data_IF_287828744625
#
_entry.id   IF_287828744625
#
_cell.length_a   1.000
_cell.length_b   1.000
_cell.length_c   1.000
_cell.angle_alpha   90.00
_cell.angle_beta   90.00
_cell.angle_gamma   90.00
#
_symmetry.space_group_name_H-M   'P 1'
#
loop_
_entity.id
_entity.type
_entity.pdbx_description
1 polymer ?
#
# COMPACT_ATOMS: atom_id res chain seq x y z
N UNK A 1 8.72 9.18 -16.64
CA UNK A 1 8.06 10.03 -17.39
C UNK A 1 9.08 11.43 -16.74
N UNK A 2 8.79 12.17 -15.80
CA UNK A 2 10.26 13.24 -15.08
C UNK A 2 11.34 13.05 -15.72
N UNK A 3 12.13 11.94 -15.31
CA UNK A 3 13.26 11.41 -15.86
C UNK A 3 13.77 11.47 -17.21
N UNK A 4 12.88 10.44 -17.40
CA UNK A 4 13.05 10.33 -19.43
C UNK A 4 12.44 11.88 -20.44
N UNK A 5 11.87 12.38 -20.03
CA UNK A 5 10.68 13.33 -20.58
C UNK A 5 11.66 15.12 -20.28
N UNK A 6 11.60 15.18 -18.84
CA UNK A 6 12.04 16.53 -17.99
C UNK A 6 13.91 16.65 -17.94
N UNK A 7 14.08 15.69 -17.52
CA UNK A 7 15.54 15.55 -17.72
C UNK A 7 16.35 15.80 -15.97
N UNK A 8 15.09 15.57 -15.04
CA UNK A 8 15.63 15.46 -13.65
C UNK A 8 16.33 14.09 -13.49
N UNK A 9 17.16 14.93 -12.55
CA UNK A 9 18.01 13.88 -11.48
C UNK A 9 17.36 12.49 -10.65
N UNK A 10 17.91 11.74 -11.26
CA UNK A 10 16.79 10.36 -10.71
C UNK A 10 16.19 10.91 -9.10
N UNK A 11 16.69 11.20 -8.40
CA UNK A 11 16.42 11.31 -6.78
C UNK A 11 15.38 12.20 -6.46
N UNK A 12 15.39 13.60 -7.96
CA UNK A 12 14.64 14.32 -7.66
C UNK A 12 13.43 14.29 -8.16
N UNK A 13 13.73 12.87 -9.36
CA UNK A 13 12.36 12.43 -9.86
C UNK A 13 11.26 11.66 -9.16
N UNK A 14 11.86 11.09 -8.32
CA UNK A 14 11.46 9.89 -7.31
C UNK A 14 10.94 10.55 -6.33
N UNK A 15 11.52 12.08 -5.50
CA UNK A 15 10.74 12.78 -4.92
C UNK A 15 9.53 13.29 -5.08
N UNK A 16 9.75 14.00 -6.37
CA UNK A 16 8.54 14.16 -7.51
C UNK A 16 6.98 13.84 -7.23
N UNK A 17 7.65 12.31 -7.95
CA UNK A 17 6.71 11.64 -7.82
C UNK A 17 5.91 11.13 -6.87
N UNK A 18 7.06 10.80 -5.33
CA UNK A 18 6.22 10.45 -4.16
C UNK A 18 4.95 12.09 -4.29
N UNK A 19 5.32 13.27 -4.38
CA UNK A 19 4.69 14.26 -3.82
C UNK A 19 3.65 14.51 -4.79
N UNK A 20 3.59 13.68 -6.04
CA UNK A 20 2.63 13.97 -6.60
C UNK A 20 1.19 12.92 -6.23
N UNK A 21 1.80 11.60 -6.24
CA UNK A 21 1.20 10.28 -5.66
C UNK A 21 0.35 10.84 -4.42
N UNK A 22 1.08 11.77 -3.74
CA UNK A 22 0.39 11.85 -2.30
C UNK A 22 -0.64 13.08 -2.55
N UNK A 23 -0.80 13.93 -3.43
CA UNK A 23 -1.56 15.26 -3.57
C UNK A 23 -2.53 14.50 -4.44
N UNK A 24 -2.71 13.21 -5.31
CA UNK A 24 -3.86 13.02 -5.83
C UNK A 24 -4.25 12.47 -4.49
N UNK A 25 -3.25 11.59 -3.85
CA UNK A 25 -4.75 10.82 -3.15
C UNK A 25 -5.34 11.92 -2.46
N UNK A 26 -4.87 12.76 -1.67
CA UNK A 26 -5.31 14.12 -1.28
C UNK A 26 -6.66 14.39 -1.81
N UNK A 27 -6.36 14.55 -3.17
CA UNK A 27 -7.37 15.41 -3.85
C UNK A 27 -8.46 14.40 -4.36
N UNK A 28 -8.52 13.29 -4.56
CA UNK A 28 -9.08 12.02 -4.70
C UNK A 28 -10.54 12.11 -3.55
N UNK A 29 -9.49 12.31 -2.12
CA UNK A 29 -10.42 12.55 -0.93
C UNK A 29 -11.28 13.57 -0.61
N UNK A 30 -10.26 14.37 -0.95
CA UNK A 30 -11.35 16.31 -0.74
C UNK A 30 -12.46 16.14 -1.78
N UNK A 31 -12.07 15.89 -3.15
CA UNK A 31 -12.93 16.22 -4.25
C UNK A 31 -14.28 15.62 -4.63
N UNK A 32 -13.98 13.99 -3.93
CA UNK A 32 -14.68 12.63 -4.44
C UNK A 32 -15.11 12.43 -3.18
N UNK A 33 -14.73 11.89 -2.62
CA UNK A 33 -14.83 10.37 -1.62
C UNK A 33 -15.36 11.16 -0.27
N UNK A 34 -15.36 12.63 -0.10
CA UNK A 34 -16.21 12.97 0.92
C UNK A 34 -17.34 13.91 0.94
N UNK A 35 -17.82 13.11 -0.39
CA UNK A 35 -19.40 14.03 -0.84
C UNK A 35 -20.24 13.11 -0.50
N UNK A 36 -19.55 11.47 -0.94
CA UNK A 36 -19.88 10.11 -1.26
C UNK A 36 -20.26 9.49 0.46
N UNK A 37 -19.79 9.87 1.29
CA UNK A 37 -19.28 8.94 2.67
C UNK A 37 -20.64 8.85 3.41
N UNK A 38 -20.38 8.13 3.97
CA UNK A 38 -21.70 7.39 4.56
C UNK A 38 -22.21 6.32 3.93
N UNK A 39 -22.29 6.03 2.88
CA UNK A 39 -22.81 4.77 2.22
C UNK A 39 -21.46 4.75 1.60
N UNK A 40 -21.65 3.23 2.22
CA UNK A 40 -20.51 2.28 2.02
C UNK A 40 -20.44 1.94 0.74
N UNK A 41 -21.67 1.50 -0.23
CA UNK A 41 -21.38 0.40 -1.42
C UNK A 41 -20.78 1.97 -2.54
N UNK A 42 -21.45 2.72 -2.15
CA UNK A 42 -21.03 3.62 -3.22
C UNK A 42 -19.47 4.48 -3.09
N UNK A 43 -18.87 4.62 -1.64
CA UNK A 43 -17.60 4.69 -2.03
C UNK A 43 -16.89 3.52 -2.44
N UNK A 44 -17.62 2.00 -2.22
CA UNK A 44 -16.27 0.89 -2.96
C UNK A 44 -16.48 1.35 -4.39
N UNK A 45 -17.57 1.65 -5.20
CA UNK A 45 -18.23 1.80 -6.55
C UNK A 45 -17.20 3.44 -6.91
N UNK A 46 -17.30 3.77 -6.55
CA UNK A 46 -16.36 5.08 -6.43
C UNK A 46 -15.05 4.81 -6.78
N UNK A 47 -14.42 4.41 -5.81
CA UNK A 47 -12.90 4.30 -5.74
C UNK A 47 -12.40 3.55 -6.57
N UNK A 48 -13.76 2.13 -7.43
CA UNK A 48 -12.85 1.46 -7.96
C UNK A 48 -13.02 2.44 -9.15
N UNK A 49 -14.18 3.00 -9.59
CA UNK A 49 -14.20 3.79 -10.71
C UNK A 49 -13.22 4.54 -11.04
N UNK A 50 -12.79 5.39 -9.68
CA UNK A 50 -11.63 6.76 -10.07
C UNK A 50 -9.87 5.55 -10.60
N UNK A 51 -10.11 4.06 -9.64
CA UNK A 51 -9.21 3.69 -10.23
C UNK A 51 -8.65 3.34 -12.08
N UNK A 52 -10.17 2.77 -12.27
CA UNK A 52 -10.45 2.12 -13.56
C UNK A 52 -9.88 4.02 -14.45
N UNK A 53 -10.63 5.12 -13.92
CA UNK A 53 -10.50 6.09 -14.90
C UNK A 53 -9.12 6.93 -14.61
N UNK A 54 -8.08 6.53 -13.94
CA UNK A 54 -6.80 6.91 -13.74
C UNK A 54 -6.08 5.58 -14.88
N UNK A 55 -5.98 4.77 -14.80
CA UNK A 55 -5.76 3.51 -15.65
C UNK A 55 -6.01 3.65 -16.71
N UNK A 56 -7.08 3.90 -17.46
CA UNK A 56 -7.59 4.58 -18.84
C UNK A 56 -6.86 6.10 -19.27
N UNK A 57 -6.97 6.88 -17.99
CA UNK A 57 -6.16 8.26 -18.70
C UNK A 57 -4.47 7.81 -18.65
N UNK A 58 -4.28 7.20 -17.67
CA UNK A 58 -2.47 7.20 -18.27
C UNK A 58 -2.55 5.47 -19.48
N UNK A 59 -2.96 5.16 -19.64
CA UNK A 59 -3.20 4.38 -21.31
C UNK A 59 -3.56 5.86 -22.60
N UNK A 60 -4.28 6.52 -22.17
CA UNK A 60 -4.37 7.56 -23.02
C UNK A 60 -3.65 8.45 -23.15
N UNK A 61 -2.86 8.62 -22.09
CA UNK A 61 -1.79 9.83 -21.69
C UNK A 61 -0.18 9.07 -22.61
N UNK A 62 -0.63 8.22 -23.05
CA UNK A 62 0.84 7.46 -24.19
C UNK A 62 1.49 6.54 -23.51
N UNK A 63 0.92 6.04 -22.23
CA UNK A 63 1.56 4.72 -21.66
C UNK A 63 0.61 3.30 -22.14
N UNK A 64 0.58 3.21 -23.22
CA UNK A 64 -0.11 2.22 -24.01
C UNK A 64 0.95 1.03 -24.26
N UNK A 65 0.19 -0.18 -23.91
CA UNK A 65 1.17 -1.50 -23.84
C UNK A 65 2.79 -0.97 -23.65
N UNK A 66 3.36 -0.73 -22.80
CA UNK A 66 4.89 -0.07 -22.28
C UNK A 66 5.22 -1.16 -21.06
N UNK A 67 6.17 -1.97 -21.53
CA UNK A 67 6.87 -2.27 -20.65
C UNK A 67 8.19 -1.32 -20.05
N UNK A 68 7.72 -0.98 -18.87
CA UNK A 68 8.68 0.67 -17.83
C UNK A 68 9.72 -0.41 -17.80
N UNK A 69 11.13 -0.29 -17.93
CA UNK A 69 12.35 -0.67 -16.86
C UNK A 69 12.56 0.67 -16.49
N UNK A 70 12.97 0.74 -14.92
CA UNK A 70 13.80 1.50 -14.59
C UNK A 70 15.64 1.17 -14.00
N UNK A 71 16.69 2.10 -14.58
CA UNK A 71 17.81 1.62 -14.44
C UNK A 71 18.04 1.20 -12.64
N UNK A 72 18.40 -0.03 -12.72
CA UNK A 72 18.71 -0.17 -10.90
C UNK A 72 19.44 0.85 -10.08
N UNK A 73 19.04 0.85 -8.88
CA UNK A 73 20.04 2.44 -8.29
C UNK A 73 21.79 2.05 -8.13
N UNK A 74 21.87 0.62 -7.88
CA UNK A 74 23.07 0.47 -8.20
C UNK A 74 23.23 -1.16 -8.34
N UNK A 75 24.69 -0.90 -9.88
CA UNK A 75 24.79 -2.35 -10.39
C UNK A 75 25.74 -2.99 -9.53
N UNK A 76 25.16 -4.46 -9.41
CA UNK A 76 25.79 -5.11 -8.93
C UNK A 76 24.99 -6.10 -7.36
N UNK A 77 26.01 -7.50 -7.24
CA UNK A 77 25.64 -8.43 -6.47
C UNK A 77 26.67 -8.07 -5.21
N UNK A 78 26.04 -8.72 -4.09
CA UNK A 78 26.63 -9.35 -2.92
C UNK A 78 26.34 -10.90 -2.91
N UNK A 79 27.74 -12.08 -2.20
CA UNK A 79 27.22 -13.12 -2.42
C UNK A 79 27.58 -13.31 -0.67
N UNK A 80 26.16 -13.46 -0.51
CA UNK A 80 25.87 -14.42 1.02
C UNK A 80 25.75 -15.39 1.16
N UNK A 81 26.38 -16.66 1.85
CA UNK A 81 26.08 -17.52 1.85
C UNK A 81 26.25 -18.51 0.31
N UNK A 82 27.28 -17.95 -0.22
CA UNK A 82 26.69 -18.53 -1.92
C UNK A 82 26.31 -18.72 -2.90
N UNK A 83 25.27 -17.89 -1.90
CA UNK A 83 24.12 -17.43 -3.21
C UNK A 83 24.36 -15.17 -4.01
N UNK A 84 24.32 -15.08 -4.72
CA UNK A 84 24.16 -13.68 -5.38
C UNK A 84 22.98 -13.40 -5.19
N UNK A 85 22.64 -11.95 -4.32
CA UNK A 85 22.11 -11.51 -4.03
C UNK A 85 22.27 -10.35 -4.29
N UNK A 86 21.51 -9.58 -5.32
CA UNK A 86 21.12 -8.22 -6.01
C UNK A 86 21.38 -7.01 -4.99
N UNK A 87 21.82 -5.89 -4.92
CA UNK A 87 21.85 -4.83 -4.08
C UNK A 87 20.72 -3.82 -3.86
N UNK A 88 19.42 -4.08 -5.26
CA UNK A 88 18.53 -3.50 -5.34
C UNK A 88 17.79 -4.16 -4.50
N UNK A 89 17.69 -5.43 -3.99
CA UNK A 89 16.86 -6.22 -2.95
C UNK A 89 17.07 -5.45 -1.74
N UNK A 90 18.33 -5.40 -1.10
CA UNK A 90 19.40 -5.10 0.05
C UNK A 90 18.27 -3.69 0.15
N UNK A 91 18.17 -2.76 -0.81
CA UNK A 91 17.94 -1.49 -0.77
C UNK A 91 16.67 -1.82 -0.44
N UNK A 92 15.62 -2.34 -1.34
CA UNK A 92 14.09 -2.54 -0.95
C UNK A 92 13.90 -3.00 0.55
N UNK A 93 14.53 -3.85 0.79
CA UNK A 93 14.34 -4.34 2.39
C UNK A 93 15.07 -3.25 3.36
N UNK A 94 16.06 -2.43 3.38
CA UNK A 94 15.96 -1.42 4.00
C UNK A 94 15.25 -0.56 3.97
N UNK A 95 14.63 -0.18 3.10
CA UNK A 95 14.00 1.13 3.10
C UNK A 95 12.49 0.93 3.54
N UNK A 96 12.04 -0.63 3.46
CA UNK A 96 10.67 -1.01 3.70
C UNK A 96 11.14 -0.88 5.19
N UNK A 97 12.10 -1.36 5.94
CA UNK A 97 12.34 -1.21 7.24
C UNK A 97 12.06 0.05 7.92
N UNK A 98 13.19 0.81 6.90
CA UNK A 98 13.36 1.97 7.27
C UNK A 98 12.23 2.84 7.31
N UNK A 99 10.77 3.07 6.15
CA UNK A 99 9.86 3.54 6.31
C UNK A 99 8.82 3.19 7.48
N UNK A 100 8.87 1.63 7.98
CA UNK A 100 7.92 0.96 8.67
C UNK A 100 8.56 1.98 10.11
N UNK A 101 9.49 1.97 10.74
CA UNK A 101 10.00 2.38 11.80
C UNK A 101 9.65 3.74 11.82
N UNK A 102 10.02 4.59 10.83
CA UNK A 102 9.37 6.42 10.40
C UNK A 102 7.85 6.18 10.52
N UNK A 103 7.12 5.22 10.09
CA UNK A 103 5.34 5.30 10.34
C UNK A 103 5.05 4.86 11.61
N UNK A 104 5.58 4.28 12.27
CA UNK A 104 5.97 3.89 13.77
C UNK A 104 5.88 4.97 14.56
N UNK A 105 6.96 5.24 14.11
CA UNK A 105 7.58 6.84 15.38
C UNK A 105 6.57 7.51 14.95
N UNK A 106 6.35 7.88 13.68
CA UNK A 106 5.02 9.31 13.18
C UNK A 106 3.71 9.11 14.07
N UNK A 107 3.03 7.68 13.64
CA UNK A 107 2.11 7.21 14.57
C UNK A 107 1.76 7.37 15.81
N UNK A 108 3.19 6.90 16.93
CA UNK A 108 3.38 7.03 18.20
C UNK A 108 3.85 8.62 18.68
N UNK A 109 4.10 8.96 17.87
CA UNK A 109 4.97 10.57 18.18
C UNK A 109 4.07 11.69 18.55
N UNK A 110 3.46 11.58 17.16
CA UNK A 110 3.40 13.16 16.56
C UNK A 110 1.40 13.01 16.71
N UNK A 111 0.77 14.39 16.76
CA UNK A 111 -0.81 14.33 17.10
C UNK A 111 -1.21 13.94 16.09
N UNK A 112 -0.70 13.95 14.69
CA UNK A 112 -1.75 13.38 13.59
C UNK A 112 -1.74 11.98 13.90
N UNK A 113 -0.74 11.37 14.45
CA UNK A 113 -0.71 9.75 14.47
C UNK A 113 -1.46 9.70 15.56
N UNK A 114 -1.77 10.42 17.07
CA UNK A 114 -2.86 10.46 18.16
C UNK A 114 -4.01 10.62 17.27
N UNK A 115 -4.48 11.36 16.34
CA UNK A 115 -5.57 11.33 15.67
C UNK A 115 -6.31 10.26 15.15
N UNK A 116 -5.08 9.87 14.25
CA UNK A 116 -5.01 8.20 13.33
C UNK A 116 -5.98 7.53 14.05
N UNK A 117 -5.24 6.99 15.49
CA UNK A 117 -5.80 6.12 16.32
C UNK A 117 -6.81 6.47 17.14
N UNK A 118 -7.25 7.87 17.26
CA UNK A 118 -8.18 8.25 17.78
C UNK A 118 -9.22 7.95 17.06
N UNK A 119 -9.65 8.17 15.58
CA UNK A 119 -10.65 7.76 14.76
C UNK A 119 -10.69 6.17 14.41
N UNK A 120 -9.59 5.72 14.52
CA UNK A 120 -9.26 4.34 14.51
C UNK A 120 -10.75 3.46 15.44
N UNK A 121 -10.14 3.68 16.33
CA UNK A 121 -10.71 3.65 17.56
C UNK A 121 -12.68 3.78 17.63
N UNK A 122 -12.65 4.77 17.98
CA UNK A 122 -14.14 5.68 17.72
C UNK A 122 -13.93 6.62 16.84
N UNK A 123 -14.84 6.91 15.89
CA UNK A 123 -14.86 8.38 15.72
C UNK A 123 -15.10 9.09 16.22
N UNK A 124 -17.11 8.52 16.57
CA UNK A 124 -17.89 9.68 17.55
C UNK A 124 -16.77 10.33 18.31
N UNK A 125 -16.53 9.44 19.42
CA UNK A 125 -15.63 9.87 20.33
C UNK A 125 -14.59 10.77 20.69
N UNK A 126 -13.92 10.74 19.15
CA UNK A 126 -12.81 11.64 18.37
C UNK A 126 -13.29 12.40 18.01
N UNK A 127 -14.41 12.38 17.34
CA UNK A 127 -14.51 14.18 16.73
C UNK A 127 -15.45 14.71 18.06
N UNK A 128 -15.82 14.68 18.99
CA UNK A 128 -16.33 15.15 20.29
C UNK A 128 -15.23 15.95 21.20
N UNK A 129 -13.54 15.38 21.01
CA UNK A 129 -12.57 15.42 21.55
C UNK A 129 -12.07 16.93 20.85
N UNK A 130 -12.92 17.07 20.06
CA UNK A 130 -12.48 18.28 18.81
C UNK A 130 -11.49 17.81 17.25
N UNK A 131 -11.49 16.32 17.05
CA UNK A 131 -10.65 15.76 16.24
C UNK A 131 -11.40 16.06 15.03
N UNK A 132 -11.10 16.55 14.04
CA UNK A 132 -11.59 16.83 12.24
C UNK A 132 -11.55 15.13 12.10
N UNK A 133 -12.72 14.46 11.38
CA UNK A 133 -12.44 13.46 10.99
C UNK A 133 -12.16 13.47 9.17
N UNK A 134 -12.52 14.65 8.85
CA UNK A 134 -12.34 14.86 7.61
C UNK A 134 -10.85 15.07 6.97
N UNK A 135 -10.31 16.20 7.82
CA UNK A 135 -8.74 16.47 7.67
C UNK A 135 -8.05 14.97 7.84
N UNK A 136 -8.30 14.39 8.61
CA UNK A 136 -7.76 13.14 9.37
C UNK A 136 -7.53 12.37 8.17
N UNK A 137 -8.60 11.93 7.32
CA UNK A 137 -8.75 10.87 6.22
C UNK A 137 -8.20 11.65 5.21
N UNK A 138 -8.34 12.58 4.56
CA UNK A 138 -7.44 13.21 3.61
C UNK A 138 -5.78 12.99 4.13
N UNK A 139 -5.50 12.76 5.38
CA UNK A 139 -4.25 13.16 5.30
C UNK A 139 -3.67 11.60 5.15
N UNK A 140 -4.71 10.87 5.88
CA UNK A 140 -4.25 9.35 5.84
C UNK A 140 -4.54 8.73 4.45
N UNK A 141 -5.06 9.53 3.45
CA UNK A 141 -5.01 9.31 2.05
C UNK A 141 -3.72 9.50 1.76
N UNK A 142 -3.36 10.89 1.43
CA UNK A 142 -2.49 11.34 1.14
C UNK A 142 -1.14 10.65 1.43
N UNK A 143 -0.89 10.26 2.96
CA UNK A 143 0.57 9.08 3.43
C UNK A 143 0.44 7.81 3.10
N UNK A 144 -1.19 6.87 2.94
CA UNK A 144 -1.09 6.33 2.18
C UNK A 144 -0.99 5.91 0.61
N UNK A 145 -0.97 7.09 0.07
CA UNK A 145 -0.99 7.54 -1.31
C UNK A 145 0.59 7.36 -1.84
N UNK A 146 1.34 8.33 -0.87
CA UNK A 146 2.77 9.02 -0.82
C UNK A 146 3.24 7.56 -0.69
N UNK A 147 3.11 6.54 0.16
CA UNK A 147 3.73 5.41 0.67
C UNK A 147 3.57 4.07 -0.41
N UNK A 148 2.35 4.44 -1.05
CA UNK A 148 1.87 3.31 -2.48
C UNK A 148 3.61 3.70 -3.29
N UNK A 149 3.56 5.18 -3.89
CA UNK A 149 4.54 5.90 -4.58
C UNK A 149 5.62 4.84 -4.18
N UNK A 150 6.12 5.50 -3.01
CA UNK A 150 7.66 5.22 -3.03
C UNK A 150 7.41 3.31 -3.02
N UNK A 151 6.87 2.71 -2.72
CA UNK A 151 7.21 1.22 -3.02
C UNK A 151 7.02 1.06 -4.47
N UNK A 152 6.40 1.65 -5.11
CA UNK A 152 6.31 1.24 -6.61
C UNK A 152 7.93 1.84 -7.06
N UNK A 153 8.03 3.06 -6.73
CA UNK A 153 9.67 3.30 -7.52
C UNK A 153 10.70 2.08 -6.85
N UNK A 154 10.76 2.00 -5.68
CA UNK A 154 11.81 0.64 -5.27
C UNK A 154 11.11 -0.68 -6.22
N UNK A 155 10.49 -1.18 -6.38
CA UNK A 155 10.00 -2.25 -6.98
C UNK A 155 10.65 -1.77 -8.22
N UNK A 156 10.58 -1.11 -9.31
CA UNK A 156 10.09 -0.75 -11.10
C UNK A 156 11.42 -0.96 -11.07
N UNK A 157 12.53 -1.48 -10.47
CA UNK A 157 14.46 -1.58 -11.08
C UNK A 157 14.25 -3.16 -11.08
N UNK A 158 13.35 -4.11 -10.46
CA UNK A 158 13.29 -5.25 -10.23
C UNK A 158 12.50 -5.91 -11.10
N UNK A 159 11.88 -5.33 -12.21
CA UNK A 159 10.87 -5.91 -13.18
C UNK A 159 10.32 -4.93 -13.79
N UNK A 160 9.60 -5.85 -15.30
CA UNK A 160 8.41 -5.18 -15.99
C UNK A 160 7.36 -4.57 -15.22
N UNK A 161 7.36 -3.12 -15.38
CA UNK A 161 5.75 -3.04 -14.75
C UNK A 161 5.21 -2.35 -16.16
N UNK A 162 4.01 -3.44 -15.65
CA UNK A 162 2.29 -2.99 -16.71
C UNK A 162 1.71 -2.35 -15.98
N UNK A 163 0.90 -1.45 -16.96
CA UNK A 163 -0.43 -0.04 -15.99
C UNK A 163 -1.22 -0.47 -15.09
N UNK A 164 -1.31 -2.66 -15.68
CA UNK A 164 -2.22 -3.38 -14.85
C UNK A 164 -1.96 -4.28 -13.76
N UNK A 165 -0.54 -3.98 -13.27
CA UNK A 165 0.54 -4.50 -12.48
C UNK A 165 -0.33 -4.03 -11.23
N UNK A 166 -1.07 -2.72 -10.65
CA UNK A 166 -1.22 -1.85 -9.77
C UNK A 166 -2.29 -2.70 -8.93
N UNK A 167 -3.64 -3.31 -10.19
CA UNK A 167 -4.37 -4.29 -9.23
C UNK A 167 -3.93 -5.49 -8.21
N UNK A 168 -2.69 -6.40 -9.23
CA UNK A 168 -2.21 -7.91 -8.00
C UNK A 168 -1.45 -7.38 -6.78
N UNK A 169 -0.99 -6.08 -6.84
CA UNK A 169 -0.14 -5.77 -5.89
C UNK A 169 -1.54 -5.13 -4.57
N UNK A 170 -2.40 -4.85 -4.97
CA UNK A 170 -3.56 -4.52 -4.43
C UNK A 170 -4.17 -5.57 -3.86
N UNK A 171 -4.61 -6.81 -3.99
CA UNK A 171 -4.87 -7.99 -4.00
C UNK A 171 -3.97 -8.28 -2.96
N UNK A 172 -2.40 -8.38 -2.80
CA UNK A 172 -1.45 -8.45 -1.51
C UNK A 172 -1.52 -8.02 -0.67
N UNK A 173 -1.95 -6.04 -0.66
CA UNK A 173 -1.85 -5.65 0.12
C UNK A 173 -3.42 -5.99 1.34
N UNK A 174 -4.05 -5.96 -0.02
CA UNK A 174 -5.45 -6.38 0.82
C UNK A 174 -5.05 -7.80 1.55
N UNK A 175 -4.69 -8.48 1.42
CA UNK A 175 -4.40 -9.33 1.75
C UNK A 175 -3.52 -9.71 3.06
N UNK A 176 -2.48 -9.00 2.95
CA UNK A 176 -1.45 -8.10 4.43
C UNK A 176 -2.65 -8.09 5.36
N UNK A 177 -3.67 -6.75 4.92
CA UNK A 177 -4.44 -6.26 5.95
C UNK A 177 -4.67 -7.16 6.51
N UNK A 178 -6.05 -7.96 5.78
CA UNK A 178 -7.07 -8.54 6.50
C UNK A 178 -6.03 -9.93 7.29
N UNK A 179 -5.05 -10.52 7.10
CA UNK A 179 -4.31 -11.14 7.66
C UNK A 179 -3.84 -10.85 9.27
N UNK A 180 -3.21 -9.55 8.59
CA UNK A 180 -2.51 -8.93 10.11
C UNK A 180 -3.40 -8.41 11.16
N UNK A 181 -4.44 -8.41 10.71
CA UNK A 181 -5.50 -7.40 11.37
C UNK A 181 -5.71 -5.89 11.14
N UNK A 182 -6.80 -5.32 10.93
CA UNK A 182 -6.91 -4.04 10.71
C UNK A 182 -6.43 -3.01 12.16
N UNK A 183 -5.91 -2.29 11.89
CA UNK A 183 -5.14 -1.50 12.97
C UNK A 183 -4.14 -1.88 13.66
N UNK A 184 -3.54 -3.36 13.08
CA UNK A 184 -2.23 -4.09 14.21
C UNK A 184 -1.07 -3.81 13.41
N UNK A 185 -0.02 -2.82 13.67
CA UNK A 185 1.30 -3.09 13.04
C UNK A 185 1.77 -3.91 13.24
N UNK A 186 2.25 -4.82 14.31
CA UNK A 186 3.07 -6.07 13.92
C UNK A 186 2.40 -6.96 13.23
N UNK A 187 0.93 -7.02 13.19
CA UNK A 187 0.30 -7.85 12.15
C UNK A 187 0.71 -7.69 11.21
N UNK A 188 0.77 -6.62 10.37
CA UNK A 188 1.04 -6.16 9.29
C UNK A 188 2.50 -6.69 8.57
N UNK A 189 3.21 -6.51 9.70
CA UNK A 189 4.62 -7.11 9.48
C UNK A 189 4.94 -8.73 9.29
N UNK A 190 4.22 -9.32 10.70
CA UNK A 190 3.81 -10.72 10.60
C UNK A 190 3.30 -11.13 9.22
N UNK A 191 2.04 -10.87 8.58
CA UNK A 191 1.57 -10.78 7.36
C UNK A 191 2.20 -10.72 6.37
N UNK A 192 3.06 -9.62 6.21
CA UNK A 192 4.13 -8.87 5.11
C UNK A 192 5.16 -10.41 5.06
N UNK A 193 5.82 -10.82 5.88
CA UNK A 193 6.49 -11.75 5.56
C UNK A 193 5.58 -13.18 5.10
N UNK A 194 4.69 -13.85 5.86
CA UNK A 194 4.14 -14.80 6.05
C UNK A 194 3.26 -14.58 4.20
N UNK A 195 2.56 -13.77 3.81
CA UNK A 195 2.36 -13.47 2.09
C UNK A 195 3.91 -13.53 1.11
N UNK A 196 4.81 -12.83 1.52
CA UNK A 196 5.97 -12.75 0.81
C UNK A 196 6.81 -13.81 0.65
N UNK A 197 6.42 -14.55 1.66
CA UNK A 197 7.06 -16.61 1.65
C UNK A 197 6.11 -17.03 0.94
N UNK A 198 5.06 -17.48 0.78
CA UNK A 198 4.01 -17.94 0.64
C UNK A 198 3.87 -17.52 -0.85
N UNK A 199 4.18 -16.43 -1.61
CA UNK A 199 4.26 -16.07 -2.89
C UNK A 199 5.66 -16.67 -3.78
N UNK A 200 6.58 -17.01 -2.61
CA UNK A 200 8.28 -17.43 -3.32
C UNK A 200 7.99 -19.03 -3.45
N UNK A 201 7.27 -19.53 -2.56
CA UNK A 201 7.18 -20.86 -2.49
C UNK A 201 5.95 -21.29 -3.50
N UNK A 202 5.06 -20.25 -3.65
CA UNK A 202 4.05 -20.83 -4.64
C UNK A 202 5.08 -20.64 -6.13
N UNK A 203 5.48 -19.66 -6.68
CA UNK A 203 6.45 -19.32 -7.25
C UNK A 203 7.15 -20.67 -7.85
N UNK A 204 8.23 -20.95 -7.23
CA UNK A 204 9.19 -22.21 -6.92
C UNK A 204 8.40 -23.59 -7.15
N UNK A 205 7.65 -23.90 -6.25
CA UNK A 205 6.84 -25.01 -6.40
C UNK A 205 5.90 -25.82 -7.36
N UNK A 206 5.25 -24.45 -8.02
CA UNK A 206 3.88 -23.99 -8.54
C UNK A 206 4.29 -23.29 -9.58
N UNK A 207 3.79 -22.26 -9.70
CA UNK A 207 3.97 -21.46 -11.25
C UNK A 207 3.75 -20.21 -10.31
N UNK A 208 4.23 -18.97 -11.27
CA UNK A 208 3.71 -17.90 -11.04
C UNK A 208 2.29 -17.17 -10.95
N UNK A 209 1.38 -17.71 -11.32
CA UNK A 209 0.75 -17.60 -12.08
C UNK A 209 -0.50 -17.80 -10.83
N UNK A 210 0.04 -18.93 -9.98
CA UNK A 210 -1.07 -19.23 -8.88
C UNK A 210 -0.71 -18.37 -7.53
N UNK A 211 0.27 -17.26 -7.75
CA UNK A 211 0.15 -16.43 -6.53
C UNK A 211 -0.96 -15.65 -5.65
N UNK A 212 -1.97 -15.32 -6.98
CA UNK A 212 -2.87 -14.61 -6.79
C UNK A 212 -3.97 -14.82 -6.03
N UNK A 213 -4.23 -16.63 -6.26
CA UNK A 213 -4.72 -17.80 -6.03
C UNK A 213 -3.99 -17.94 -4.34
N UNK A 214 -3.47 -17.99 -3.97
CA UNK A 214 -2.80 -18.32 -2.66
C UNK A 214 -3.09 -17.00 -1.46
N UNK A 215 -3.16 -16.08 -2.16
CA UNK A 215 -3.37 -14.74 -1.16
C UNK A 215 -4.80 -14.95 -1.50
N UNK A 216 -5.66 -14.91 -2.11
CA UNK A 216 -7.00 -15.03 -2.12
C UNK A 216 -7.53 -16.46 -1.16
N UNK A 217 -6.97 -17.35 -1.24
CA UNK A 217 -6.92 -18.38 0.00
C UNK A 217 -6.85 -18.35 1.29
N UNK A 218 -5.68 -17.40 1.17
CA UNK A 218 -5.09 -17.15 2.52
C UNK A 218 -6.22 -15.56 3.41
N UNK A 219 -6.71 -15.29 2.53
CA UNK A 219 -7.86 -14.40 2.85
C UNK A 219 -8.76 -14.86 3.50
N UNK A 220 -9.49 -15.96 2.41
CA UNK A 220 -10.55 -16.94 2.69
C UNK A 220 -10.72 -17.69 4.38
N UNK A 221 -9.11 -18.12 4.42
CA UNK A 221 -9.11 -18.98 5.39
C UNK A 221 -9.09 -18.25 6.71
N UNK A 222 -8.23 -17.11 6.67
CA UNK A 222 -8.06 -16.19 7.75
C UNK A 222 -9.55 -15.43 7.96
N UNK A 223 -10.36 -14.87 7.13
CA UNK A 223 -11.61 -14.59 7.44
C UNK A 223 -12.54 -15.67 7.82
N UNK A 224 -12.56 -17.08 7.47
CA UNK A 224 -12.91 -18.54 8.48
C UNK A 224 -12.71 -18.80 9.99
N UNK A 225 -11.46 -18.45 9.75
CA UNK A 225 -10.75 -19.00 11.09
C UNK A 225 -10.72 -17.54 12.21
N UNK A 226 -10.33 -16.70 12.10
CA UNK A 226 -10.15 -15.62 12.63
C UNK A 226 -10.80 -13.99 11.89
N UNK A 227 -11.81 -13.35 11.69
CA UNK A 227 -12.16 -12.59 10.87
C UNK A 227 -10.90 -10.90 11.61
N UNK A 228 -10.74 -11.44 12.41
CA UNK A 228 -9.86 -10.15 13.02
C UNK A 228 -8.83 -10.03 13.04
N UNK A 229 -8.02 -10.86 12.31
CA UNK A 229 -6.66 -11.40 11.77
C UNK A 229 -6.23 -11.98 12.85
N UNK A 230 -4.52 -11.97 12.67
CA UNK A 230 -3.89 -12.42 13.16
C UNK A 230 -3.86 -11.39 14.91
N UNK A 231 -3.68 -10.50 14.79
CA UNK A 231 -3.13 -9.46 15.54
C UNK A 231 -4.48 -8.63 15.51
N UNK A 232 -5.65 -8.37 14.90
CA UNK A 232 -6.82 -7.84 14.98
C UNK A 232 -7.27 -7.88 16.92
N UNK A 233 -7.40 -7.03 17.11
CA UNK A 233 -8.70 -6.79 17.87
C UNK A 233 -10.32 -6.72 18.02
N UNK A 234 -10.78 -8.03 18.38
CA UNK A 234 -11.98 -8.04 18.32
C UNK A 234 -12.40 -6.65 18.90
N UNK A 235 -13.33 -6.15 17.94
CA UNK A 235 -14.78 -5.14 18.31
C UNK A 235 -15.59 -5.76 19.08
N UNK A 236 -15.46 -6.23 20.07
CA UNK A 236 -16.77 -7.03 20.95
C UNK A 236 -17.99 -6.51 19.98
N UNK A 237 -18.92 -7.05 19.82
CA UNK A 237 -20.11 -6.85 19.16
C UNK A 237 -21.12 -6.24 20.02
N UNK A 238 -20.42 -5.18 20.78
CA UNK A 238 -21.47 -4.24 21.63
C UNK A 238 -22.38 -3.45 20.93
N UNK A 239 -22.92 -3.93 19.65
CA UNK A 239 -24.22 -3.59 19.08
C UNK A 239 -25.09 -4.24 19.06
N UNK A 240 -25.67 -5.09 20.08
CA UNK A 240 -26.94 -5.82 19.89
C UNK A 240 -27.32 -5.62 21.43
N UNK A 241 -28.27 -3.94 21.44
CA UNK A 241 -28.98 -4.12 22.88
C UNK A 241 -29.72 -2.90 21.92
#
# INVERSE_FOLDING_TARGET
FLNQFLGFPYFLAILLGVIITSLVGAAIYQFILVRIRGMEISEIIATYAIGLAILEGLRWGGLRGGTFVLPAFFSGSVSILGVSVAYQRLIIVGAGILTFIILYLFTRLTKVGLAFRGIAQDERAAMMLGINSDMTAVLSLAIGSALAGLAAVLLLPLGNIVVEGGYNVLVFAVAVCVIGGLGSWGGVIVASFIIGFAQIMTEFFISAHYQMVVALLAIIITLLVKPSGIFGKQKELEERV
#
